data_IF_050001364389
#
_entry.id   IF_050001364389
#
_cell.length_a   1.000
_cell.length_b   1.000
_cell.length_c   1.000
_cell.angle_alpha   90.00
_cell.angle_beta   90.00
_cell.angle_gamma   90.00
#
_symmetry.space_group_name_H-M   'P 1'
#
loop_
_entity.id
_entity.type
_entity.pdbx_description
1 polymer ?
#
# COMPACT_ATOMS: atom_id res chain seq x y z
N UNK A 1 -18.71 52.48 16.90
CA UNK A 1 -18.68 51.55 16.74
C UNK A 1 -19.80 50.47 16.74
N UNK A 2 -20.94 50.53 16.90
CA UNK A 2 -21.99 49.85 16.37
C UNK A 2 -21.89 50.10 14.75
N UNK A 3 -23.11 51.33 14.11
CA UNK A 3 -22.51 51.89 12.34
C UNK A 3 -21.50 51.35 11.98
N UNK A 4 -20.43 51.25 12.50
CA UNK A 4 -19.22 50.46 11.89
C UNK A 4 -19.38 48.90 11.38
N UNK A 5 -19.69 48.43 12.03
CA UNK A 5 -20.40 46.66 12.10
C UNK A 5 -21.06 46.31 11.31
N UNK A 6 -22.08 47.62 11.26
CA UNK A 6 -23.51 47.42 10.65
C UNK A 6 -22.87 47.82 9.13
N UNK A 7 -21.68 48.47 8.96
CA UNK A 7 -21.50 48.93 7.38
C UNK A 7 -20.42 47.63 6.66
N UNK A 8 -19.73 47.52 7.34
CA UNK A 8 -19.32 46.20 7.24
C UNK A 8 -19.65 44.93 6.82
N UNK A 9 -21.20 44.72 7.72
CA UNK A 9 -22.19 43.68 7.35
C UNK A 9 -22.98 43.94 6.34
N UNK A 10 -23.25 45.44 5.42
CA UNK A 10 -24.19 45.30 4.69
C UNK A 10 -23.64 44.87 3.56
N UNK A 11 -23.99 43.80 2.58
CA UNK A 11 -23.13 43.24 1.16
C UNK A 11 -23.73 44.34 0.43
N UNK A 12 -24.46 45.31 0.61
CA UNK A 12 -25.45 46.14 -0.71
C UNK A 12 -24.50 47.64 -0.10
N UNK A 13 -23.40 48.09 0.52
CA UNK A 13 -22.78 49.27 0.20
C UNK A 13 -21.76 49.29 -0.60
N UNK A 14 -21.41 50.56 -1.18
CA UNK A 14 -20.45 50.50 -2.30
C UNK A 14 -19.21 50.31 -1.67
N UNK A 15 -18.69 49.64 -2.70
CA UNK A 15 -16.98 49.25 -2.82
C UNK A 15 -16.35 49.83 -1.60
N UNK A 16 -16.22 51.12 -2.08
CA UNK A 16 -15.52 52.76 -1.84
C UNK A 16 -15.60 52.43 -0.29
N UNK A 17 -16.63 52.26 0.16
CA UNK A 17 -17.11 52.99 1.95
C UNK A 17 -16.60 51.82 2.74
N UNK A 18 -16.72 50.39 2.09
CA UNK A 18 -16.02 48.85 2.84
C UNK A 18 -14.54 49.20 2.66
N UNK A 19 -13.62 49.53 1.93
CA UNK A 19 -12.47 49.61 1.40
C UNK A 19 -11.84 50.51 2.69
N UNK A 20 -12.89 51.85 2.42
CA UNK A 20 -12.36 52.78 3.68
C UNK A 20 -12.47 52.62 5.16
N UNK A 21 -13.62 52.19 5.42
CA UNK A 21 -14.01 51.54 6.47
C UNK A 21 -12.60 50.46 7.22
N UNK A 22 -12.10 49.86 6.48
CA UNK A 22 -11.11 48.39 6.77
C UNK A 22 -9.74 49.32 6.74
N UNK A 23 -9.49 50.29 6.21
CA UNK A 23 -7.90 51.05 6.38
C UNK A 23 -8.29 52.29 7.80
N UNK A 24 -9.35 52.66 8.22
CA UNK A 24 -10.19 53.43 9.19
C UNK A 24 -9.57 52.78 10.35
N UNK A 25 -9.68 51.03 10.51
CA UNK A 25 -9.78 49.94 11.46
C UNK A 25 -8.40 50.49 12.07
N UNK A 26 -7.33 50.81 11.18
CA UNK A 26 -5.42 50.80 11.91
C UNK A 26 -5.65 52.36 12.72
N UNK A 27 -6.67 53.12 12.49
CA UNK A 27 -6.49 54.53 13.11
C UNK A 27 -6.90 54.87 14.30
N UNK A 28 -8.12 53.68 14.35
CA UNK A 28 -8.84 54.36 15.65
C UNK A 28 -8.31 53.36 17.06
N UNK A 29 -8.53 53.88 18.18
CA UNK A 29 -8.39 53.33 19.22
C UNK A 29 -9.25 52.32 19.75
N UNK A 30 -9.08 51.54 19.57
CA UNK A 30 -9.59 50.29 19.51
C UNK A 30 -8.80 49.48 20.98
N UNK A 31 -9.33 48.23 22.05
CA UNK A 31 -8.92 48.18 22.96
C UNK A 31 -7.76 46.52 22.15
N UNK A 32 -7.01 46.35 22.77
CA UNK A 32 -6.25 44.93 22.52
C UNK A 32 -7.21 43.90 22.28
N UNK A 33 -8.20 43.82 23.06
CA UNK A 33 -8.68 42.59 23.52
C UNK A 33 -9.73 42.54 22.30
N UNK A 34 -9.98 43.69 21.65
CA UNK A 34 -10.81 43.77 20.93
C UNK A 34 -10.50 43.77 19.04
N UNK A 35 -9.01 43.94 18.96
CA UNK A 35 -8.72 44.00 17.92
C UNK A 35 -8.20 42.12 17.75
N UNK A 36 -7.87 41.38 19.23
CA UNK A 36 -7.65 40.21 18.77
C UNK A 36 -9.22 39.68 18.92
N UNK A 37 -10.44 39.68 19.11
CA UNK A 37 -11.31 38.68 19.17
C UNK A 37 -12.52 39.35 17.96
N UNK A 38 -12.23 40.45 17.97
CA UNK A 38 -13.08 40.86 16.50
C UNK A 38 -12.69 41.31 15.24
N UNK A 39 -11.86 42.23 14.98
CA UNK A 39 -11.04 42.93 14.34
C UNK A 39 -10.27 41.76 13.41
N UNK A 40 -9.36 41.12 13.81
CA UNK A 40 -8.76 40.27 13.09
C UNK A 40 -9.55 39.12 12.38
N UNK A 41 -10.29 38.54 13.25
CA UNK A 41 -10.86 37.69 12.39
C UNK A 41 -12.26 38.17 11.51
N UNK A 42 -12.44 39.20 11.39
CA UNK A 42 -13.54 40.06 10.38
C UNK A 42 -12.49 40.10 9.36
N UNK A 43 -11.69 40.33 9.30
CA UNK A 43 -10.53 41.12 8.38
C UNK A 43 -10.21 39.93 7.68
N UNK A 44 -9.92 38.87 8.46
CA UNK A 44 -9.56 37.39 7.77
C UNK A 44 -10.48 36.75 7.27
N UNK A 45 -11.92 36.93 7.83
CA UNK A 45 -13.48 36.48 6.62
C UNK A 45 -13.35 37.19 5.23
N UNK A 46 -13.63 38.77 5.34
CA UNK A 46 -13.04 39.94 3.99
C UNK A 46 -11.90 38.79 3.35
N UNK A 47 -10.65 38.31 3.43
CA UNK A 47 -9.69 37.62 2.59
C UNK A 47 -10.56 36.69 1.97
N UNK A 48 -11.17 35.90 2.88
CA UNK A 48 -11.71 34.48 2.14
C UNK A 48 -13.28 34.88 1.04
N UNK A 49 -13.86 35.53 1.90
CA UNK A 49 -15.07 35.54 1.52
C UNK A 49 -15.61 36.38 0.62
N UNK A 50 -14.66 37.47 0.20
CA UNK A 50 -15.15 38.94 -0.61
C UNK A 50 -14.16 38.95 -1.94
N UNK A 51 -15.54 38.90 -2.93
CA UNK A 51 -15.12 38.85 -4.33
C UNK A 51 -14.34 40.43 -4.85
N UNK A 52 -14.26 41.09 -4.01
CA UNK A 52 -14.21 42.82 -4.63
C UNK A 52 -12.23 43.25 -3.97
N UNK A 53 -12.02 43.07 -4.84
CA UNK A 53 -10.38 43.33 -4.95
C UNK A 53 -10.00 44.51 -4.16
N UNK A 54 -10.93 45.95 -4.13
CA UNK A 54 -10.28 46.94 -3.56
C UNK A 54 -10.62 46.67 -1.67
N UNK A 55 -11.60 46.17 -1.41
CA UNK A 55 -12.23 45.40 -0.22
C UNK A 55 -10.76 44.54 0.15
N UNK A 56 -10.07 43.41 -0.38
CA UNK A 56 -9.45 42.68 -0.18
C UNK A 56 -7.54 43.62 0.02
N UNK A 57 -7.85 44.35 -0.67
CA UNK A 57 -6.53 45.22 -0.94
C UNK A 57 -6.05 46.00 0.68
N UNK A 58 -7.53 46.48 0.95
CA UNK A 58 -7.68 47.42 2.03
C UNK A 58 -7.81 46.54 3.83
N UNK A 59 -8.14 45.14 3.01
CA UNK A 59 -8.02 43.97 4.37
C UNK A 59 -6.39 43.51 4.52
N UNK A 60 -5.88 43.39 3.66
CA UNK A 60 -4.18 42.81 3.09
C UNK A 60 -3.45 44.49 3.98
N UNK A 61 -3.50 45.34 3.59
CA UNK A 61 -3.04 46.62 3.91
C UNK A 61 -2.98 46.60 5.90
N UNK A 62 -4.23 46.86 6.06
CA UNK A 62 -4.85 46.77 7.49
C UNK A 62 -4.08 45.29 8.36
N UNK A 63 -4.14 44.34 7.73
CA UNK A 63 -3.81 43.48 9.33
C UNK A 63 -1.90 43.17 8.73
N UNK A 64 -1.18 43.84 7.86
CA UNK A 64 0.13 44.08 7.62
C UNK A 64 0.01 44.99 8.89
N UNK A 65 -0.31 46.00 8.99
CA UNK A 65 -0.38 47.25 9.81
C UNK A 65 -0.37 46.22 11.45
N UNK A 66 -1.75 45.60 11.74
CA UNK A 66 -1.44 44.46 12.99
C UNK A 66 -0.47 44.00 13.34
N UNK A 67 0.08 43.30 12.48
CA UNK A 67 1.63 42.59 12.34
C UNK A 67 2.64 42.99 12.75
N UNK A 68 2.66 44.47 12.63
CA UNK A 68 3.81 45.59 12.30
C UNK A 68 3.85 45.97 13.58
N UNK A 69 2.06 45.56 14.35
CA UNK A 69 2.08 46.61 16.07
C UNK A 69 2.20 45.37 16.71
N UNK A 70 2.37 44.24 16.74
CA UNK A 70 2.69 43.26 17.92
C UNK A 70 1.39 42.31 17.20
N UNK A 71 0.98 42.12 16.24
CA UNK A 71 -0.05 40.79 16.64
C UNK A 71 -0.18 40.05 15.27
N UNK A 72 1.36 39.61 15.42
CA UNK A 72 1.31 38.80 14.14
C UNK A 72 0.87 37.39 13.96
N UNK A 73 0.88 36.73 15.16
CA UNK A 73 0.72 35.14 15.53
C UNK A 73 -0.75 35.43 15.23
N UNK A 74 -1.23 36.20 15.98
CA UNK A 74 -2.96 36.42 16.02
C UNK A 74 -4.10 36.47 14.09
N UNK A 75 -3.12 37.49 14.01
CA UNK A 75 -3.31 37.53 12.94
C UNK A 75 -2.84 36.02 11.43
N UNK A 76 -1.74 35.47 11.55
CA UNK A 76 -1.69 34.75 11.01
C UNK A 76 -2.38 33.55 11.47
N UNK A 77 -2.52 33.17 12.81
CA UNK A 77 -3.34 32.21 13.00
C UNK A 77 -5.22 32.00 12.65
N UNK A 78 -5.29 33.17 12.91
CA UNK A 78 -6.94 33.56 12.16
C UNK A 78 -7.12 33.10 10.20
N UNK A 79 -5.93 33.88 10.24
CA UNK A 79 -5.83 33.64 8.20
C UNK A 79 -5.76 32.36 8.42
N UNK A 80 -5.08 31.27 8.83
CA UNK A 80 -4.68 29.97 8.76
C UNK A 80 -5.86 28.98 8.67
N UNK A 81 -6.61 29.65 9.71
CA UNK A 81 -7.96 28.88 10.70
C UNK A 81 -9.08 29.10 9.36
N UNK A 82 -9.16 29.74 8.32
CA UNK A 82 -9.99 30.05 7.78
C UNK A 82 -9.76 28.79 6.27
N UNK A 83 -8.22 27.99 6.02
CA UNK A 83 -8.23 26.94 5.75
C UNK A 83 -9.36 26.13 5.18
N UNK A 84 -9.73 25.76 4.29
CA UNK A 84 -10.78 24.27 4.34
C UNK A 84 -10.08 23.09 3.93
N UNK A 85 -9.32 21.71 4.98
CA UNK A 85 -8.94 20.61 4.41
C UNK A 85 -9.86 19.56 3.70
N UNK A 86 -10.76 19.85 3.61
CA UNK A 86 -11.35 18.97 2.39
C UNK A 86 -11.54 19.17 1.53
N UNK A 87 -11.27 20.44 1.15
CA UNK A 87 -10.96 20.86 -0.29
C UNK A 87 -9.37 21.94 -0.47
N UNK A 88 -8.44 21.50 -0.37
CA UNK A 88 -7.76 22.13 -0.43
C UNK A 88 -7.32 22.56 -2.05
N UNK A 89 -7.45 22.59 -3.17
CA UNK A 89 -7.73 23.39 -4.29
C UNK A 89 -8.51 24.76 -4.16
N UNK A 90 -9.44 25.33 -3.19
CA UNK A 90 -10.29 25.75 -2.45
C UNK A 90 -8.98 27.25 -1.81
N UNK A 91 -8.21 26.25 -1.21
CA UNK A 91 -7.33 27.05 -0.93
C UNK A 91 -5.97 28.20 -1.40
N UNK A 92 -5.83 27.50 -2.65
CA UNK A 92 -4.89 28.26 -3.55
C UNK A 92 -4.90 29.21 -3.52
N UNK A 93 -6.29 30.89 -4.37
CA UNK A 93 -5.88 31.96 -3.89
C UNK A 93 -6.39 32.36 -2.77
N UNK A 94 -6.39 31.85 -1.33
CA UNK A 94 -5.93 32.04 -0.06
C UNK A 94 -4.54 31.72 0.21
N UNK A 95 -4.03 30.87 0.25
CA UNK A 95 -3.08 30.41 0.17
C UNK A 95 -1.70 31.95 -0.19
N UNK A 96 -2.15 32.16 -1.52
CA UNK A 96 -1.47 33.61 -1.96
C UNK A 96 -1.84 34.91 -1.46
N UNK A 97 -2.61 35.23 -0.94
CA UNK A 97 -3.01 36.11 -0.19
C UNK A 97 -2.48 35.79 0.84
N UNK A 98 -2.66 34.87 1.73
CA UNK A 98 -1.44 34.81 3.52
C UNK A 98 -0.33 35.24 3.37
N UNK A 99 0.29 34.27 2.04
CA UNK A 99 1.66 35.01 2.00
C UNK A 99 2.00 35.81 1.45
N UNK A 100 1.40 36.61 0.80
CA UNK A 100 1.49 38.24 0.49
C UNK A 100 1.53 39.06 1.97
N UNK A 101 0.49 39.10 3.12
CA UNK A 101 0.28 39.54 4.07
C UNK A 101 1.41 38.95 5.22
N UNK A 102 1.76 38.01 4.98
CA UNK A 102 2.91 37.53 5.86
C UNK A 102 4.19 37.72 5.57
N UNK A 103 4.05 38.01 4.11
CA UNK A 103 5.87 38.32 3.52
C UNK A 103 6.88 37.18 4.20
N UNK A 104 6.60 36.05 4.04
CA UNK A 104 7.28 34.89 4.43
C UNK A 104 6.32 33.67 2.98
N UNK A 105 7.63 32.99 2.49
CA UNK A 105 7.19 32.03 1.69
C UNK A 105 5.92 30.67 2.55
N UNK A 106 4.81 30.79 1.52
CA UNK A 106 3.73 30.00 2.14
C UNK A 106 4.48 28.67 2.72
N UNK A 107 4.95 27.89 2.37
CA UNK A 107 5.80 26.43 2.87
C UNK A 107 6.80 26.93 4.02
N UNK A 108 7.09 27.44 4.30
CA UNK A 108 8.18 27.53 5.30
C UNK A 108 6.95 28.33 6.26
N UNK A 109 5.97 28.87 5.81
CA UNK A 109 4.80 29.67 6.88
C UNK A 109 3.98 28.03 7.44
N UNK A 110 3.57 27.62 6.69
CA UNK A 110 3.20 26.11 6.83
C UNK A 110 4.08 25.11 8.11
N UNK A 111 4.85 24.75 7.67
CA UNK A 111 5.74 24.02 8.35
C UNK A 111 5.85 24.45 9.49
N UNK A 112 6.55 25.48 9.83
CA UNK A 112 6.65 26.45 11.01
C UNK A 112 5.46 26.36 11.64
N UNK A 113 4.01 26.49 11.09
CA UNK A 113 3.16 26.21 11.98
C UNK A 113 2.24 24.80 12.38
N UNK A 114 3.03 24.09 11.28
CA UNK A 114 2.49 22.16 11.99
C UNK A 114 4.03 22.14 12.91
N UNK A 115 4.64 22.16 13.14
CA UNK A 115 5.65 22.04 14.09
C UNK A 115 5.44 22.89 15.26
N UNK A 116 5.25 24.17 15.13
CA UNK A 116 4.89 25.02 16.72
C UNK A 116 3.85 25.43 16.73
N UNK A 117 2.59 25.59 15.78
CA UNK A 117 1.33 25.94 16.47
C UNK A 117 0.65 25.73 17.65
N UNK A 118 0.03 27.23 18.42
CA UNK A 118 -0.27 26.62 19.47
C UNK A 118 -1.58 25.90 19.36
N UNK A 119 -2.44 25.46 18.73
CA UNK A 119 -3.24 24.67 18.81
C UNK A 119 -3.29 23.42 17.89
N UNK A 120 -3.53 22.28 18.42
CA UNK A 120 -3.70 20.88 17.84
C UNK A 120 -4.98 20.62 16.46
N UNK A 121 -5.60 21.40 16.88
CA UNK A 121 -7.07 21.81 15.78
C UNK A 121 -6.23 22.43 14.69
N UNK A 122 -5.27 23.60 14.63
CA UNK A 122 -5.18 24.60 13.45
C UNK A 122 -3.59 23.38 13.15
N UNK A 123 -3.09 23.16 13.77
CA UNK A 123 -1.81 22.17 13.39
C UNK A 123 -2.05 21.67 12.48
N UNK A 124 -3.07 20.27 12.56
CA UNK A 124 -3.91 19.54 12.12
C UNK A 124 -4.60 20.08 10.76
N UNK A 125 -5.03 20.90 10.60
CA UNK A 125 -5.56 21.53 9.55
C UNK A 125 -4.63 21.89 8.79
N UNK A 126 -3.55 22.61 9.04
CA UNK A 126 -2.33 23.65 8.73
C UNK A 126 -1.46 22.43 7.66
N UNK A 127 -1.43 21.63 8.31
CA UNK A 127 -0.51 20.10 7.88
C UNK A 127 -1.23 19.02 6.57
N UNK A 128 -2.47 18.98 6.71
CA UNK A 128 -3.04 18.55 6.13
C UNK A 128 -3.23 19.12 4.09
N UNK A 129 -3.56 20.80 4.72
CA UNK A 129 -3.30 21.61 3.46
C UNK A 129 -1.88 21.68 2.98
N UNK A 130 -0.82 21.64 4.29
CA UNK A 130 0.47 21.66 3.32
C UNK A 130 0.87 20.12 3.23
N UNK A 131 0.53 19.42 3.48
CA UNK A 131 0.77 17.61 2.75
C UNK A 131 0.18 17.91 1.37
N UNK A 132 -1.17 18.30 1.09
CA UNK A 132 -1.68 17.91 -0.09
C UNK A 132 -0.30 19.45 -0.87
N UNK A 133 -0.49 20.51 -0.58
CA UNK A 133 0.49 21.40 -1.53
C UNK A 133 1.66 20.87 -1.84
N UNK A 134 2.57 20.46 -0.72
CA UNK A 134 3.70 19.96 -1.11
C UNK A 134 3.76 18.51 -1.84
N UNK A 135 3.25 18.06 -1.69
CA UNK A 135 2.82 16.28 -1.83
C UNK A 135 3.81 15.75 -1.14
N UNK A 136 3.90 16.37 0.07
CA UNK A 136 4.87 15.86 0.84
C UNK A 136 4.13 15.39 2.14
N UNK A 137 4.17 14.13 2.44
CA UNK A 137 3.29 13.68 3.63
C UNK A 137 4.07 13.73 4.82
N UNK A 138 5.18 13.33 4.78
CA UNK A 138 6.04 13.57 6.05
C UNK A 138 5.95 14.85 6.95
N UNK A 139 5.14 15.68 6.28
CA UNK A 139 4.80 16.84 7.00
C UNK A 139 3.63 17.00 8.19
N UNK A 140 3.33 15.85 7.87
CA UNK A 140 1.86 15.15 8.84
C UNK A 140 2.68 14.53 10.48
N UNK A 141 3.87 14.12 10.19
CA UNK A 141 4.63 13.42 11.71
C UNK A 141 4.70 13.62 12.51
N UNK A 142 4.66 15.10 12.55
CA UNK A 142 4.52 15.66 14.07
C UNK A 142 3.01 15.80 14.33
N UNK A 143 1.94 15.85 13.67
CA UNK A 143 0.72 16.01 14.38
C UNK A 143 0.00 14.79 13.91
N UNK A 144 0.42 13.39 13.76
CA UNK A 144 -0.06 11.99 13.62
C UNK A 144 -1.00 11.47 14.70
N UNK A 145 -0.45 11.64 15.41
CA UNK A 145 -1.53 11.52 17.34
C UNK A 145 -2.29 12.48 17.55
N UNK A 146 -2.14 13.69 16.90
CA UNK A 146 -3.32 14.27 17.14
C UNK A 146 -3.97 14.73 16.07
N UNK A 147 -3.82 14.16 15.12
CA UNK A 147 -4.49 13.57 14.24
C UNK A 147 -5.77 12.06 13.74
N UNK A 148 -4.76 11.54 15.22
CA UNK A 148 -5.53 9.94 15.05
C UNK A 148 -6.57 9.87 16.75
N UNK A 149 -6.60 11.12 17.57
CA UNK A 149 -7.00 11.20 18.97
C UNK A 149 -8.39 12.17 18.47
N UNK A 150 -9.19 11.65 17.97
CA UNK A 150 -10.59 12.54 18.16
C UNK A 150 -10.69 13.51 16.88
N UNK A 151 -9.83 13.58 16.21
CA UNK A 151 -9.45 15.26 15.57
C UNK A 151 -10.95 15.22 14.72
N UNK A 152 -11.66 16.50 14.77
CA UNK A 152 -12.23 16.88 13.30
C UNK A 152 -12.19 17.31 12.39
N UNK A 153 -10.83 16.46 11.54
CA UNK A 153 -10.22 16.55 10.65
C UNK A 153 -9.75 14.90 10.19
N UNK A 154 -10.21 13.69 11.02
CA UNK A 154 -9.98 12.76 10.53
C UNK A 154 -10.28 12.67 9.60
N UNK A 155 -11.52 12.91 8.71
CA UNK A 155 -11.48 12.20 7.35
C UNK A 155 -11.52 12.96 6.77
N UNK A 156 -11.02 14.24 6.66
CA UNK A 156 -10.42 15.25 5.38
C UNK A 156 -8.70 14.50 5.49
N UNK A 157 -8.42 13.51 6.84
CA UNK A 157 -6.82 13.21 6.82
C UNK A 157 -7.02 11.44 5.63
N UNK A 158 -8.05 10.93 6.23
CA UNK A 158 -8.59 9.95 5.05
C UNK A 158 -8.30 10.32 4.06
N UNK A 159 -9.28 10.95 3.37
CA UNK A 159 -9.34 11.79 2.04
C UNK A 159 -8.37 12.07 0.86
N UNK A 160 -7.74 12.49 2.16
CA UNK A 160 -6.13 13.54 1.87
C UNK A 160 -5.10 11.92 1.40
N UNK A 161 -5.36 10.80 2.46
CA UNK A 161 -4.57 9.92 1.52
C UNK A 161 -4.89 8.92 0.64
N UNK A 162 -6.47 8.82 0.18
CA UNK A 162 -7.01 8.13 -0.69
C UNK A 162 -6.48 8.77 -2.03
N UNK A 163 -7.17 9.80 -2.15
CA UNK A 163 -6.65 11.00 -3.38
C UNK A 163 -5.26 10.96 -3.51
N UNK A 164 -4.56 10.96 -2.75
CA UNK A 164 -2.94 10.82 -3.14
C UNK A 164 -2.81 9.23 -3.56
N UNK A 165 -3.44 8.43 -3.03
CA UNK A 165 -2.88 7.17 -3.52
C UNK A 165 -3.72 6.48 -5.05
N UNK A 166 -4.62 7.41 -5.27
CA UNK A 166 -5.28 6.95 -6.44
C UNK A 166 -4.74 8.20 -7.49
N UNK A 167 -3.93 8.97 -7.33
CA UNK A 167 -3.22 9.68 -8.01
C UNK A 167 -1.99 9.23 -8.74
N UNK A 168 -1.50 9.16 -9.93
CA UNK A 168 -0.01 8.73 -10.04
C UNK A 168 1.05 9.35 -9.52
N UNK A 169 1.58 10.67 -9.56
CA UNK A 169 2.29 11.04 -8.95
C UNK A 169 2.21 11.40 -7.66
N UNK A 170 1.75 10.70 -6.83
CA UNK A 170 1.54 10.59 -5.42
C UNK A 170 1.44 9.38 -5.06
N UNK A 171 0.74 8.74 -5.58
CA UNK A 171 0.83 7.37 -5.25
C UNK A 171 2.01 6.53 -4.38
N UNK A 172 3.51 6.84 -5.10
CA UNK A 172 4.55 6.45 -4.30
C UNK A 172 4.92 6.53 -3.20
N UNK A 173 5.36 8.08 -3.14
CA UNK A 173 5.19 8.86 -2.05
C UNK A 173 4.24 8.53 -1.01
N UNK A 174 2.85 8.66 -1.01
CA UNK A 174 2.15 8.02 -0.19
C UNK A 174 2.20 6.34 0.31
N UNK A 175 2.44 5.57 -0.42
CA UNK A 175 2.55 4.30 0.29
C UNK A 175 3.78 4.18 0.74
N UNK A 176 4.84 4.90 0.43
CA UNK A 176 6.42 5.31 1.69
C UNK A 176 6.02 5.76 3.01
N UNK A 177 4.73 7.23 2.81
CA UNK A 177 4.87 7.22 4.24
C UNK A 177 3.66 6.50 4.69
N UNK A 178 2.79 5.40 4.35
CA UNK A 178 1.65 4.66 5.14
C UNK A 178 2.66 3.21 5.60
N UNK A 179 3.67 2.64 4.54
CA UNK A 179 4.69 1.70 5.43
C UNK A 179 5.00 1.91 6.81
N UNK A 180 5.83 3.69 6.67
CA UNK A 180 6.47 3.85 7.70
C UNK A 180 5.04 4.22 9.14
N UNK A 181 4.24 4.66 8.63
CA UNK A 181 3.00 4.59 9.87
C UNK A 181 2.86 3.25 10.39
N UNK A 182 2.47 2.01 9.39
CA UNK A 182 2.27 1.27 10.24
C UNK A 182 3.22 0.53 11.07
N UNK A 183 4.52 0.81 10.76
CA UNK A 183 6.04 0.11 11.06
C UNK A 183 6.29 0.87 12.63
N UNK A 184 5.94 2.18 12.44
CA UNK A 184 6.57 3.31 13.86
C UNK A 184 5.62 3.69 14.62
N UNK A 185 4.10 3.70 14.21
CA UNK A 185 3.67 4.36 14.86
C UNK A 185 2.50 3.72 16.11
N UNK A 186 2.70 4.27 17.15
CA UNK A 186 1.88 3.00 18.12
C UNK A 186 0.38 3.62 18.30
N UNK A 187 0.17 4.40 17.60
CA UNK A 187 -1.75 4.66 17.36
C UNK A 187 -2.06 3.20 16.73
N UNK A 188 -3.10 2.23 17.50
CA UNK A 188 -3.91 1.17 16.48
C UNK A 188 -4.78 2.05 15.32
N UNK A 189 -5.39 3.24 16.15
CA UNK A 189 -6.37 3.58 14.89
C UNK A 189 -5.20 4.44 13.39
N UNK A 190 -4.28 4.57 13.45
CA UNK A 190 -3.25 4.91 12.99
C UNK A 190 -2.72 3.59 11.94
N UNK A 191 -2.27 2.82 12.98
CA UNK A 191 -1.98 1.35 12.16
C UNK A 191 -3.23 0.85 10.95
N UNK A 192 -4.43 0.71 11.76
CA UNK A 192 -5.39 0.29 11.11
C UNK A 192 -6.03 1.13 9.97
N UNK A 193 -5.82 2.01 9.69
CA UNK A 193 -5.73 3.02 8.48
C UNK A 193 -4.58 2.78 7.65
N UNK A 194 -3.84 2.63 8.20
CA UNK A 194 -2.39 2.04 7.10
C UNK A 194 -2.67 1.11 6.08
N UNK A 195 -2.77 -0.17 7.06
CA UNK A 195 -3.04 -1.25 6.21
C UNK A 195 -4.15 -1.30 5.50
N UNK A 196 -5.61 -0.49 5.30
CA UNK A 196 -7.02 -0.51 4.99
C UNK A 196 -6.06 0.20 3.35
N UNK A 197 -5.30 1.22 3.68
CA UNK A 197 -4.99 1.98 2.65
C UNK A 197 -4.13 1.17 2.02
N UNK A 198 -3.07 0.63 2.72
CA UNK A 198 -2.04 -0.54 2.12
C UNK A 198 -2.39 -1.53 0.91
N UNK A 199 -3.56 -1.79 1.58
CA UNK A 199 -4.57 -3.08 1.19
C UNK A 199 -5.03 -2.55 -0.28
N UNK A 200 -5.42 -1.50 -0.18
CA UNK A 200 -6.25 -0.92 -1.49
C UNK A 200 -5.60 -0.44 -2.67
N UNK A 201 -3.83 -0.11 -2.14
CA UNK A 201 -3.09 0.57 -2.72
C UNK A 201 -2.76 -0.44 -4.02
N UNK A 202 -3.14 -2.13 -3.98
CA UNK A 202 -2.63 -3.38 -4.55
C UNK A 202 -1.16 -3.11 -5.21
N UNK A 203 -0.12 -2.13 -3.78
CA UNK A 203 1.21 -2.57 -4.86
C UNK A 203 1.69 -3.57 -3.48
N UNK A 204 1.89 -4.66 -4.88
CA UNK A 204 2.57 -5.47 -4.23
C UNK A 204 3.79 -5.73 -3.33
N UNK A 205 4.54 -5.20 -3.63
CA UNK A 205 5.81 -4.16 -2.53
C UNK A 205 5.49 -3.66 -1.25
N UNK A 206 4.18 -3.81 -0.86
CA UNK A 206 3.93 -3.82 0.70
C UNK A 206 4.21 -5.27 1.07
N UNK A 207 3.74 -6.42 0.84
CA UNK A 207 3.46 -7.68 0.98
C UNK A 207 4.69 -8.27 1.84
N UNK A 208 5.95 -7.71 1.99
CA UNK A 208 6.95 -8.30 3.00
C UNK A 208 6.50 -7.36 4.44
N UNK A 209 6.50 -6.13 3.95
CA UNK A 209 6.66 -5.27 5.54
C UNK A 209 5.19 -5.77 6.05
N UNK A 210 3.69 -6.06 5.66
CA UNK A 210 2.68 -6.34 6.26
C UNK A 210 2.85 -7.73 6.66
N UNK A 211 3.64 -8.85 6.09
CA UNK A 211 3.94 -9.78 6.70
C UNK A 211 4.29 -10.04 8.08
N UNK A 212 6.01 -9.21 7.72
CA UNK A 212 6.33 -8.96 9.05
C UNK A 212 5.71 -8.46 10.23
N UNK A 213 4.67 -7.23 9.95
CA UNK A 213 3.81 -6.84 11.34
C UNK A 213 2.94 -7.81 11.43
N UNK A 214 2.58 -9.04 10.74
CA UNK A 214 1.35 -10.16 11.05
C UNK A 214 2.57 -10.62 12.05
N UNK A 215 3.59 -10.99 12.28
CA UNK A 215 4.30 -11.64 13.27
C UNK A 215 3.97 -10.61 14.64
N UNK A 216 4.01 -9.78 14.96
CA UNK A 216 4.46 -8.49 16.02
C UNK A 216 3.08 -7.61 16.43
N UNK A 217 2.16 -7.99 15.13
CA UNK A 217 0.69 -7.16 15.72
C UNK A 217 0.06 -7.59 16.74
N UNK A 218 -0.69 -7.08 17.69
CA UNK A 218 -1.48 -7.69 18.76
C UNK A 218 -2.74 -6.97 18.89
N UNK A 219 -3.09 -5.70 18.66
CA UNK A 219 -4.32 -4.91 18.97
C UNK A 219 -5.37 -6.02 17.69
N UNK A 220 -6.43 -6.36 18.25
CA UNK A 220 -7.42 -7.15 17.44
C UNK A 220 -8.19 -6.11 16.29
N UNK A 221 -8.43 -5.08 16.50
CA UNK A 221 -9.06 -4.18 15.45
C UNK A 221 -8.05 -4.11 14.24
N UNK A 222 -6.68 -3.98 14.63
CA UNK A 222 -5.69 -3.66 13.71
C UNK A 222 -4.87 -5.22 12.93
N UNK A 223 -5.28 -6.14 13.96
CA UNK A 223 -5.18 -7.60 13.41
C UNK A 223 -6.25 -7.84 12.31
N UNK A 224 -7.28 -7.50 12.58
CA UNK A 224 -8.22 -7.34 11.45
C UNK A 224 -8.30 -6.56 10.30
N UNK A 225 -7.95 -5.34 10.29
CA UNK A 225 -7.40 -4.61 9.53
C UNK A 225 -5.89 -5.22 8.49
N UNK A 226 -5.29 -5.75 9.22
CA UNK A 226 -3.96 -6.40 8.53
C UNK A 226 -4.39 -7.28 7.83
N UNK A 227 -5.38 -8.39 8.07
CA UNK A 227 -6.13 -9.52 7.73
C UNK A 227 -6.95 -9.07 6.24
N UNK A 228 -7.63 -8.08 6.19
CA UNK A 228 -8.15 -7.40 5.59
C UNK A 228 -7.42 -6.75 4.14
N UNK A 229 -6.31 -6.14 4.70
CA UNK A 229 -5.10 -5.64 3.53
C UNK A 229 -4.73 -6.77 2.79
N UNK A 230 -4.49 -7.71 3.09
CA UNK A 230 -4.22 -9.15 2.44
C UNK A 230 -5.03 -9.70 1.34
N UNK A 231 -6.50 -9.89 2.04
CA UNK A 231 -8.19 -10.09 0.99
C UNK A 231 -7.55 -8.51 -0.36
N UNK A 232 -7.23 -7.78 0.17
CA UNK A 232 -7.71 -6.45 -1.02
C UNK A 232 -6.85 -6.39 -1.69
N UNK A 233 -5.04 -7.01 -1.57
CA UNK A 233 -4.03 -7.18 -2.33
C UNK A 233 -4.36 -8.18 -3.44
N UNK A 234 -5.06 -9.20 -2.69
CA UNK A 234 -5.11 -10.36 -3.28
C UNK A 234 -3.83 -11.09 -4.29
N UNK A 235 -3.05 -11.22 -3.02
CA UNK A 235 -1.71 -11.89 -3.87
C UNK A 235 -1.81 -13.34 -3.08
N UNK A 236 -2.05 -14.61 -3.83
CA UNK A 236 -2.01 -15.81 -3.24
C UNK A 236 -0.84 -16.13 -2.08
N UNK A 237 0.57 -15.38 -2.62
CA UNK A 237 1.71 -16.13 -1.90
C UNK A 237 1.62 -15.51 -0.69
N UNK A 238 0.32 -15.05 0.39
CA UNK A 238 0.31 -15.04 1.61
C UNK A 238 -0.81 -15.65 2.14
N UNK A 239 -1.26 -17.04 1.79
CA UNK A 239 -2.00 -17.73 2.22
C UNK A 239 -1.85 -18.50 3.34
N UNK A 240 0.07 -19.10 3.13
CA UNK A 240 0.27 -19.91 3.93
C UNK A 240 1.14 -19.36 5.04
N UNK A 241 1.05 -17.94 5.05
CA UNK A 241 1.51 -17.37 6.23
C UNK A 241 0.66 -16.98 6.74
N UNK A 242 -0.55 -17.05 6.32
CA UNK A 242 -2.67 -16.54 6.78
C UNK A 242 -2.52 -17.64 7.62
N UNK A 243 -2.52 -18.72 7.34
CA UNK A 243 -2.85 -20.22 7.76
C UNK A 243 -1.93 -19.90 9.00
N UNK A 244 -0.86 -20.24 9.28
CA UNK A 244 0.44 -20.27 9.75
C UNK A 244 0.15 -18.85 11.37
N UNK A 245 -0.93 -18.01 10.65
CA UNK A 245 -0.94 -17.15 12.34
C UNK A 245 -2.44 -17.49 12.75
N UNK A 246 -3.01 -17.85 11.67
CA UNK A 246 -4.68 -18.45 12.45
C UNK A 246 -4.37 -19.72 13.04
N UNK A 247 -3.54 -20.23 13.17
CA UNK A 247 -3.23 -21.61 14.28
C UNK A 247 -2.95 -20.99 15.88
N UNK A 248 -2.01 -20.09 15.67
CA UNK A 248 -2.17 -18.98 16.48
C UNK A 248 -2.69 -18.24 17.68
N UNK A 249 -3.28 -17.52 16.93
CA UNK A 249 -4.41 -16.67 16.78
C UNK A 249 -5.83 -17.16 16.96
N UNK A 250 -6.23 -17.90 17.84
CA UNK A 250 -7.71 -18.26 17.65
C UNK A 250 -8.96 -17.11 17.43
N UNK A 251 -8.63 -16.33 17.73
CA UNK A 251 -9.88 -15.57 17.74
C UNK A 251 -9.80 -15.15 16.48
N UNK A 252 -8.80 -15.11 15.17
CA UNK A 252 -9.06 -14.82 14.02
C UNK A 252 -8.79 -15.88 13.11
N UNK A 253 -9.28 -17.09 13.34
CA UNK A 253 -9.11 -18.25 12.88
C UNK A 253 -10.15 -18.40 11.67
N UNK A 254 -10.84 -17.70 12.09
CA UNK A 254 -12.38 -18.01 10.79
C UNK A 254 -12.08 -16.92 10.33
N UNK A 255 -11.53 -15.46 10.23
CA UNK A 255 -11.30 -14.55 9.35
C UNK A 255 -10.56 -14.94 8.07
N UNK A 256 -8.92 -15.04 8.90
CA UNK A 256 -8.08 -15.74 8.36
C UNK A 256 -8.58 -17.13 7.29
N UNK A 257 -9.24 -18.17 8.07
CA UNK A 257 -9.63 -19.43 6.68
C UNK A 257 -10.15 -18.62 5.60
N UNK A 258 -11.74 -17.71 5.88
CA UNK A 258 -12.09 -16.89 4.70
C UNK A 258 -11.10 -16.27 3.24
N UNK A 259 -10.19 -15.51 4.09
CA UNK A 259 -9.42 -14.95 3.60
C UNK A 259 -8.07 -15.86 2.11
N UNK A 260 -7.91 -16.90 3.22
CA UNK A 260 -6.78 -17.67 2.29
C UNK A 260 -8.17 -18.62 1.40
N UNK A 261 -8.95 -18.75 1.53
CA UNK A 261 -9.94 -19.33 0.92
C UNK A 261 -10.35 -18.66 -0.57
N UNK A 262 -10.37 -17.36 -0.22
CA UNK A 262 -11.16 -16.48 -1.23
C UNK A 262 -9.96 -16.29 -2.15
N UNK A 263 -8.53 -16.06 -1.47
CA UNK A 263 -7.28 -16.09 -2.55
C UNK A 263 -6.68 -17.20 -3.03
N UNK A 264 -7.03 -18.38 -2.50
CA UNK A 264 -7.68 -19.97 -3.02
C UNK A 264 -8.17 -19.97 -4.45
N UNK A 265 -9.52 -19.29 -3.92
CA UNK A 265 -10.70 -19.57 -4.94
C UNK A 265 -9.92 -18.72 -6.57
N UNK A 266 -9.23 -17.69 -5.96
CA UNK A 266 -8.74 -16.77 -7.14
C UNK A 266 -8.09 -17.47 -8.47
N UNK A 267 -7.04 -18.51 -7.82
CA UNK A 267 -5.94 -18.89 -8.38
C UNK A 267 -6.34 -20.50 -8.77
N UNK A 268 -7.46 -21.06 -8.11
CA UNK A 268 -7.84 -21.97 -8.70
C UNK A 268 -8.08 -22.84 -10.39
N UNK A 269 -8.72 -21.41 -10.74
CA UNK A 269 -8.76 -21.76 -12.34
C UNK A 269 -7.21 -22.26 -12.99
N UNK A 270 -6.47 -21.38 -12.32
CA UNK A 270 -4.98 -21.49 -12.71
C UNK A 270 -4.30 -23.09 -12.52
N UNK A 271 -5.20 -23.80 -10.96
CA UNK A 271 -4.36 -25.25 -10.25
C UNK A 271 -3.33 -26.21 -11.12
N UNK A 272 -3.93 -26.40 -12.67
CA UNK A 272 -3.17 -27.48 -12.76
C UNK A 272 -1.73 -26.69 -13.87
N UNK A 273 -1.65 -25.48 -13.53
CA UNK A 273 -0.46 -24.74 -14.06
C UNK A 273 0.19 -24.22 -12.84
N UNK A 274 0.21 -24.43 -11.79
CA UNK A 274 0.87 -23.80 -10.96
C UNK A 274 1.98 -24.82 -10.28
N UNK A 275 2.93 -24.51 -10.34
CA UNK A 275 4.18 -24.98 -9.35
C UNK A 275 4.79 -24.69 -8.38
N UNK A 276 5.21 -25.14 -7.38
CA UNK A 276 5.91 -24.67 -6.58
C UNK A 276 7.41 -24.19 -6.81
N UNK A 277 7.97 -22.91 -6.56
CA UNK A 277 9.34 -22.76 -7.32
C UNK A 277 10.56 -23.38 -6.14
N UNK A 278 9.92 -24.33 -4.98
CA UNK A 278 11.00 -24.44 -3.97
C UNK A 278 11.44 -26.44 -4.15
N UNK A 279 10.11 -26.68 -4.38
CA UNK A 279 9.82 -28.22 -5.06
C UNK A 279 9.38 -28.80 -6.04
N UNK A 280 9.39 -28.09 -7.12
CA UNK A 280 8.81 -27.91 -8.51
C UNK A 280 7.74 -29.22 -8.49
N UNK A 281 6.59 -29.16 -7.75
CA UNK A 281 5.39 -29.82 -7.26
C UNK A 281 4.42 -29.14 -7.32
N UNK A 282 3.46 -29.61 -8.06
CA UNK A 282 2.02 -28.90 -8.46
C UNK A 282 1.37 -28.92 -7.35
N UNK A 283 0.50 -27.82 -7.13
CA UNK A 283 -0.28 -27.02 -6.25
C UNK A 283 -1.33 -28.45 -5.90
N UNK A 284 -1.65 -28.70 -4.71
CA UNK A 284 -3.29 -29.75 -4.61
C UNK A 284 -4.05 -28.87 -3.46
N UNK A 285 -5.01 -29.36 -3.31
CA UNK A 285 -6.21 -28.72 -2.59
C UNK A 285 -6.09 -29.40 -0.93
N UNK A 286 -5.83 -28.68 0.05
CA UNK A 286 -6.04 -29.07 0.88
C UNK A 286 -6.93 -28.82 2.21
N UNK A 287 -7.61 -29.99 2.61
CA UNK A 287 -9.01 -29.69 3.47
C UNK A 287 -8.61 -29.77 4.99
N UNK A 288 -7.02 -30.15 5.61
CA UNK A 288 -6.06 -29.69 6.83
C UNK A 288 -6.44 -28.88 7.24
N UNK A 289 -6.47 -27.76 6.63
CA UNK A 289 -6.31 -26.06 6.96
C UNK A 289 -7.50 -26.03 7.69
N UNK A 290 -7.30 -24.61 8.83
CA UNK A 290 -7.78 -24.08 9.51
C UNK A 290 -9.49 -24.09 9.20
N UNK A 291 -10.38 -24.53 9.28
CA UNK A 291 -12.21 -24.75 9.81
C UNK A 291 -12.17 -25.82 8.14
N UNK A 292 -11.39 -25.84 7.46
CA UNK A 292 -12.03 -27.53 6.45
C UNK A 292 -12.25 -26.37 5.24
N UNK A 293 -12.05 -25.50 4.91
CA UNK A 293 -12.25 -24.92 3.85
C UNK A 293 -10.72 -25.22 2.93
N UNK A 294 -10.89 -25.09 1.45
CA UNK A 294 -9.91 -26.11 0.66
C UNK A 294 -9.06 -24.99 0.24
N UNK A 295 -8.01 -24.91 0.62
CA UNK A 295 -6.77 -23.99 0.36
C UNK A 295 -5.69 -24.71 -0.99
N UNK A 296 -5.15 -23.72 -1.67
CA UNK A 296 -4.25 -24.52 -2.55
C UNK A 296 -2.83 -24.26 -1.81
N UNK A 297 -2.05 -25.23 -1.66
CA UNK A 297 -0.56 -25.57 -1.14
C UNK A 297 0.27 -26.45 -2.20
N UNK A 298 1.50 -26.11 -2.03
CA UNK A 298 2.00 -27.01 -2.65
C UNK A 298 2.22 -28.28 -1.84
N UNK A 299 1.96 -29.55 -2.78
CA UNK A 299 1.70 -31.29 -2.41
C UNK A 299 2.53 -31.31 -1.76
N UNK A 300 4.08 -30.99 -1.39
CA UNK A 300 5.11 -31.62 -1.04
C UNK A 300 5.44 -30.77 0.53
N UNK A 301 5.63 -29.14 0.27
CA UNK A 301 6.08 -28.54 1.75
C UNK A 301 5.14 -27.74 1.81
N UNK A 302 3.75 -27.63 1.23
CA UNK A 302 2.61 -27.03 2.07
C UNK A 302 2.94 -25.32 1.72
N UNK A 303 3.69 -24.80 1.04
CA UNK A 303 4.10 -23.39 0.51
C UNK A 303 3.50 -22.97 -0.25
N UNK A 304 2.88 -21.75 0.05
CA UNK A 304 2.28 -20.49 -0.85
C UNK A 304 3.21 -19.95 -1.52
N UNK A 305 4.49 -19.10 -0.65
CA UNK A 305 4.94 -18.13 -0.97
C UNK A 305 5.93 -18.23 -2.54
N UNK A 306 6.19 -19.63 -2.63
CA UNK A 306 6.89 -19.86 -3.96
C UNK A 306 6.19 -20.57 -5.20
N UNK A 307 4.96 -19.74 -5.41
CA UNK A 307 4.06 -19.72 -6.77
C UNK A 307 4.67 -19.44 -7.88
N UNK A 308 4.94 -20.30 -8.86
CA UNK A 308 5.23 -20.20 -9.77
C UNK A 308 3.63 -20.41 -10.42
N UNK A 309 2.88 -19.59 -11.61
CA UNK A 309 2.16 -19.68 -12.37
C UNK A 309 2.05 -19.51 -13.83
N UNK A 310 1.34 -20.32 -14.71
CA UNK A 310 1.08 -20.27 -16.15
C UNK A 310 2.35 -21.42 -16.72
N UNK A 311 2.69 -22.67 -15.75
CA UNK A 311 3.77 -23.51 -16.07
C UNK A 311 2.26 -24.71 -16.65
N UNK A 312 2.32 -24.63 -17.89
CA UNK A 312 1.50 -25.76 -18.32
C UNK A 312 2.30 -27.14 -18.49
N UNK A 313 3.73 -27.16 -18.87
CA UNK A 313 4.50 -28.11 -19.14
C UNK A 313 5.57 -28.52 -18.52
N UNK A 314 6.08 -29.44 -17.31
CA UNK A 314 7.51 -29.62 -16.84
C UNK A 314 7.92 -30.80 -17.48
N UNK A 315 9.42 -29.94 -18.05
CA UNK A 315 9.64 -31.54 -18.90
C UNK A 315 11.32 -31.58 -17.93
N UNK A 316 11.43 -32.89 -17.64
CA UNK A 316 12.77 -33.82 -16.83
C UNK A 316 13.43 -33.48 -18.30
N UNK A 317 14.79 -32.87 -18.23
CA UNK A 317 16.16 -32.97 -18.71
C UNK A 317 16.85 -33.63 -18.21
N UNK A 318 17.23 -34.36 -18.80
CA UNK A 318 18.98 -35.37 -18.74
C UNK A 318 19.71 -35.05 -19.69
N UNK A 319 20.67 -33.53 -19.32
CA UNK A 319 22.01 -33.10 -19.92
C UNK A 319 22.81 -33.09 -19.46
N UNK A 320 24.22 -33.46 -19.06
CA UNK A 320 25.14 -33.17 -18.01
C UNK A 320 26.16 -32.53 -18.27
N UNK A 321 25.84 -31.23 -19.58
CA UNK A 321 26.63 -30.24 -19.68
C UNK A 321 25.34 -28.82 -20.00
N UNK A 322 24.09 -29.16 -19.76
CA UNK A 322 23.23 -27.90 -20.13
C UNK A 322 23.20 -27.44 -18.58
N UNK A 323 23.34 -25.99 -18.62
CA UNK A 323 23.04 -24.83 -17.51
C UNK A 323 21.19 -24.85 -18.14
N UNK A 324 20.21 -25.42 -17.34
CA UNK A 324 19.37 -24.83 -17.23
C UNK A 324 18.63 -24.13 -16.13
N UNK A 325 18.63 -22.88 -16.11
CA UNK A 325 18.27 -21.94 -14.89
C UNK A 325 16.70 -21.55 -15.03
N UNK A 326 16.03 -21.35 -13.76
CA UNK A 326 14.53 -21.02 -14.09
C UNK A 326 14.57 -19.82 -13.95
N UNK A 327 14.29 -18.44 -15.05
CA UNK A 327 13.69 -17.41 -15.13
C UNK A 327 13.16 -16.54 -13.91
N UNK A 328 13.49 -15.76 -13.06
CA UNK A 328 13.15 -15.16 -11.73
C UNK A 328 11.63 -14.49 -12.34
N UNK A 329 11.25 -13.92 -13.24
CA UNK A 329 9.98 -13.14 -13.64
C UNK A 329 9.10 -13.59 -14.86
N UNK A 330 9.68 -14.43 -15.91
CA UNK A 330 9.26 -14.56 -16.37
C UNK A 330 8.83 -15.72 -16.71
N UNK A 331 8.16 -16.91 -16.35
CA UNK A 331 8.08 -18.12 -16.25
C UNK A 331 7.75 -18.74 -17.62
N UNK A 332 8.35 -19.69 -18.71
CA UNK A 332 7.28 -20.17 -19.62
C UNK A 332 6.82 -21.09 -19.74
N UNK A 333 5.36 -21.72 -20.12
CA UNK A 333 4.48 -22.15 -20.48
C UNK A 333 5.35 -23.87 -20.53
N UNK A 334 6.26 -24.01 -20.98
CA UNK A 334 7.18 -25.30 -21.05
C UNK A 334 8.31 -24.89 -19.91
N UNK A 335 8.20 -25.58 -18.86
CA UNK A 335 10.02 -24.97 -18.05
C UNK A 335 10.55 -26.35 -17.95
N UNK A 336 11.55 -25.99 -18.47
CA UNK A 336 12.73 -27.31 -18.67
C UNK A 336 13.58 -27.66 -17.67
N UNK A 337 13.70 -28.31 -17.09
CA UNK A 337 14.25 -28.05 -15.86
C UNK A 337 15.80 -29.72 -15.79
N UNK A 338 16.69 -29.22 -15.53
CA UNK A 338 18.03 -30.70 -15.89
C UNK A 338 17.76 -30.90 -14.36
N UNK A 339 17.48 -32.46 -14.07
CA UNK A 339 17.58 -33.29 -13.40
C UNK A 339 18.51 -33.92 -12.83
N UNK A 340 19.94 -33.44 -13.91
CA UNK A 340 21.41 -34.37 -12.93
C UNK A 340 21.56 -32.99 -12.04
N UNK A 341 20.95 -31.67 -12.38
CA UNK A 341 21.72 -30.52 -11.54
C UNK A 341 20.75 -30.48 -10.18
N UNK A 342 19.42 -30.71 -10.52
CA UNK A 342 18.32 -30.19 -9.47
C UNK A 342 18.23 -31.52 -8.35
N UNK A 343 19.06 -32.93 -9.08
CA UNK A 343 19.69 -34.21 -8.01
C UNK A 343 17.52 -34.53 -7.44
N UNK A 344 17.30 -33.77 -7.50
CA UNK A 344 15.86 -34.68 -6.76
C UNK A 344 14.89 -34.88 -7.73
N UNK A 345 14.08 -36.03 -7.27
CA UNK A 345 12.42 -36.07 -8.26
C UNK A 345 11.63 -35.21 -8.15
N UNK A 346 10.80 -34.39 -8.88
CA UNK A 346 9.98 -33.15 -9.17
C UNK A 346 8.72 -33.68 -9.60
N UNK A 347 7.88 -32.92 -10.05
CA UNK A 347 6.65 -33.26 -11.02
C UNK A 347 7.21 -32.68 -12.89
N UNK A 348 6.97 -33.57 -13.05
CA UNK A 348 7.47 -33.78 -14.95
C UNK A 348 6.79 -34.11 -15.78
N UNK A 349 6.49 -33.96 -16.48
CA UNK A 349 5.26 -34.05 -17.81
C UNK A 349 5.91 -34.41 -18.87
N UNK A 350 6.64 -34.45 -18.80
CA UNK A 350 7.75 -35.09 -20.27
C UNK A 350 9.53 -35.18 -20.01
N UNK A 351 9.98 -36.03 -20.14
CA UNK A 351 11.32 -36.49 -20.69
C UNK A 351 12.25 -36.53 -21.40
N UNK A 352 13.26 -35.54 -21.55
CA UNK A 352 14.08 -35.56 -22.76
C UNK A 352 15.66 -35.82 -21.95
N UNK A 353 15.95 -36.52 -23.01
CA UNK A 353 17.58 -37.39 -22.80
C UNK A 353 18.22 -36.86 -23.60
N UNK A 354 19.45 -35.84 -23.57
CA UNK A 354 19.73 -34.94 -24.74
C UNK A 354 21.55 -35.65 -24.82
N UNK A 355 21.83 -35.45 -23.69
CA UNK A 355 23.28 -35.54 -23.30
C UNK A 355 23.52 -36.65 -21.93
N UNK A 356 23.15 -37.60 -21.55
CA UNK A 356 23.51 -38.37 -20.36
C UNK A 356 23.61 -39.34 -20.87
N UNK A 357 25.24 -40.17 -19.70
CA UNK A 357 25.28 -41.32 -19.95
C UNK A 357 24.77 -42.45 -19.48
N UNK A 358 24.76 -43.70 -19.97
CA UNK A 358 23.44 -44.68 -19.16
C UNK A 358 23.22 -44.56 -17.59
N UNK A 359 24.50 -44.59 -16.95
CA UNK A 359 24.38 -44.48 -15.26
C UNK A 359 23.72 -43.71 -15.02
N UNK A 360 23.67 -42.23 -15.13
CA UNK A 360 22.56 -41.79 -15.04
C UNK A 360 21.57 -41.48 -14.86
N UNK A 361 20.72 -42.13 -16.47
CA UNK A 361 19.48 -42.47 -16.87
C UNK A 361 19.34 -43.85 -15.65
N UNK A 362 20.04 -44.38 -15.82
CA UNK A 362 19.70 -45.78 -15.01
C UNK A 362 19.07 -44.98 -13.52
N UNK A 363 20.09 -44.36 -12.62
CA UNK A 363 19.83 -43.75 -11.94
C UNK A 363 18.32 -42.98 -11.59
N UNK A 364 18.06 -42.12 -12.97
CA UNK A 364 17.08 -41.61 -12.60
C UNK A 364 15.83 -42.28 -12.52
N UNK A 365 16.20 -43.43 -13.09
CA UNK A 365 15.08 -44.78 -13.34
C UNK A 365 14.49 -45.74 -12.27
N UNK A 366 15.78 -45.84 -11.53
CA UNK A 366 16.08 -46.31 -10.37
C UNK A 366 15.74 -45.45 -8.89
N UNK A 367 15.58 -43.95 -9.02
CA UNK A 367 14.92 -43.09 -8.33
C UNK A 367 13.44 -43.04 -8.17
N UNK A 368 13.00 -43.20 -9.88
CA UNK A 368 11.64 -42.93 -9.99
C UNK A 368 10.58 -44.43 -9.58
N UNK A 369 11.68 -45.60 -9.79
CA UNK A 369 11.09 -46.80 -9.15
C UNK A 369 10.57 -46.87 -7.91
N UNK A 370 11.23 -46.40 -6.87
CA UNK A 370 11.64 -45.96 -5.73
C UNK A 370 10.48 -45.12 -5.07
N UNK A 371 10.12 -43.78 -6.39
CA UNK A 371 9.29 -42.90 -5.28
C UNK A 371 8.59 -42.89 -4.81
N UNK A 372 8.10 -42.42 -3.61
CA UNK A 372 6.90 -42.77 -2.69
C UNK A 372 6.06 -41.60 -3.07
N UNK A 373 6.03 -40.54 -3.68
CA UNK A 373 4.72 -39.91 -4.04
C UNK A 373 3.70 -40.26 -4.81
N UNK A 374 2.46 -40.82 -4.46
CA UNK A 374 1.79 -42.14 -5.24
C UNK A 374 0.89 -41.03 -5.99
N UNK A 375 1.01 -39.76 -6.32
CA UNK A 375 0.67 -39.02 -7.23
C UNK A 375 1.27 -39.40 -8.63
N UNK A 376 2.65 -38.80 -8.29
CA UNK A 376 3.39 -38.75 -9.54
C UNK A 376 3.83 -40.31 -9.65
N UNK A 377 3.58 -41.56 -8.96
CA UNK A 377 3.66 -42.88 -9.63
C UNK A 377 2.69 -43.06 -10.43
N UNK A 378 1.47 -42.80 -10.10
CA UNK A 378 0.47 -42.98 -11.33
C UNK A 378 0.45 -42.83 -12.40
N UNK A 379 1.38 -41.82 -12.66
CA UNK A 379 1.60 -40.92 -14.07
C UNK A 379 2.85 -41.43 -14.70
N UNK A 380 3.91 -42.05 -14.16
CA UNK A 380 4.92 -42.23 -14.85
C UNK A 380 4.74 -43.39 -15.89
N UNK A 381 4.02 -44.12 -16.14
CA UNK A 381 3.89 -45.10 -17.24
C UNK A 381 2.89 -44.50 -18.86
N UNK A 382 2.74 -42.93 -18.26
CA UNK A 382 2.14 -42.30 -19.23
C UNK A 382 3.00 -41.16 -19.69
N UNK A 383 4.01 -41.23 -19.04
CA UNK A 383 5.01 -39.96 -19.16
C UNK A 383 5.99 -40.05 -20.45
N UNK A 384 5.47 -39.27 -21.74
CA UNK A 384 6.33 -39.56 -22.99
C UNK A 384 8.00 -39.38 -22.40
N UNK A 385 8.74 -39.82 -23.47
CA UNK A 385 10.10 -40.03 -22.91
C UNK A 385 10.54 -40.09 -24.39
N UNK A 386 11.75 -39.00 -24.65
CA UNK A 386 12.22 -38.82 -25.63
C UNK A 386 13.84 -38.90 -25.86
N UNK A 387 14.45 -39.72 -26.41
CA UNK A 387 16.08 -40.04 -26.43
C UNK A 387 16.49 -39.49 -27.35
N UNK A 388 17.68 -38.74 -27.20
CA UNK A 388 18.41 -37.91 -28.65
C UNK A 388 19.60 -38.23 -28.60
N UNK A 389 20.40 -38.93 -27.58
CA UNK A 389 21.83 -39.69 -27.50
C UNK A 389 21.59 -41.20 -27.64
N UNK A 390 22.91 -41.81 -27.91
CA UNK A 390 23.48 -43.11 -27.41
C UNK A 390 22.78 -43.92 -26.27
N UNK A 391 22.02 -44.52 -25.87
CA UNK A 391 21.95 -45.38 -24.66
C UNK A 391 22.08 -46.98 -25.01
N UNK A 392 22.27 -47.77 -24.11
CA UNK A 392 22.28 -49.16 -24.25
C UNK A 392 21.20 -49.73 -24.42
N UNK A 393 20.95 -50.82 -25.53
CA UNK A 393 19.42 -51.34 -25.28
C UNK A 393 18.56 -51.58 -23.96
N UNK A 394 20.03 -52.58 -22.63
CA UNK A 394 19.43 -52.39 -21.73
C UNK A 394 18.73 -51.15 -21.10
N UNK A 395 19.15 -50.03 -20.87
CA UNK A 395 18.61 -48.48 -20.59
C UNK A 395 17.64 -48.34 -21.33
N UNK A 396 17.25 -48.46 -22.49
CA UNK A 396 16.21 -48.34 -23.16
C UNK A 396 15.07 -49.25 -22.96
N UNK A 397 15.28 -50.06 -22.72
CA UNK A 397 14.31 -51.05 -21.76
C UNK A 397 13.49 -50.46 -20.56
N UNK A 398 14.75 -50.11 -19.69
CA UNK A 398 14.48 -49.73 -18.64
C UNK A 398 13.11 -48.88 -18.39
N UNK A 399 13.58 -47.56 -19.46
CA UNK A 399 12.95 -46.80 -19.34
C UNK A 399 11.32 -47.17 -20.51
N UNK A 400 11.36 -47.89 -21.40
CA UNK A 400 10.00 -48.38 -21.47
C UNK A 400 9.12 -48.85 -20.34
N UNK A 401 9.71 -49.78 -19.35
CA UNK A 401 9.43 -50.52 -18.52
C UNK A 401 9.10 -49.21 -17.34
N UNK A 402 9.90 -48.33 -17.19
CA UNK A 402 9.38 -47.30 -16.37
C UNK A 402 8.25 -46.28 -17.04
N UNK A 403 8.58 -45.56 -17.86
CA UNK A 403 7.59 -44.43 -18.33
C UNK A 403 6.64 -44.78 -19.53
N UNK A 404 6.66 -45.96 -20.25
CA UNK A 404 5.66 -46.38 -21.09
C UNK A 404 6.51 -46.03 -22.67
N UNK A 405 6.13 -45.21 -23.22
CA UNK A 405 6.22 -44.63 -24.54
C UNK A 405 7.38 -44.24 -24.89
N UNK A 406 8.58 -44.68 -25.19
CA UNK A 406 10.19 -44.00 -25.60
C UNK A 406 10.06 -43.83 -27.02
N UNK A 407 10.73 -42.44 -27.57
CA UNK A 407 10.84 -42.45 -28.96
C UNK A 407 11.96 -41.87 -28.85
N UNK A 408 12.95 -42.76 -29.70
CA UNK A 408 14.32 -42.67 -29.58
C UNK A 408 14.73 -41.98 -31.19
#
# INVERSE_FOLDING_TARGET
>A
MSLFWTLLRLKSLFQRTRAKACRQLAQLKISPEKIRKKVIPKLADILVYEGRNEVIRAAEDTLKHFKQAGYEQEVLEELLNNLNPYSPALNEERLERIEHVAETPIQDLLVRFVEHGSSPKLRSKVGLVAAWRSQNFAILKPILTELADWNPYWDAFQHLLWNALNDDDTREPVIDFLIEVVQKESSYRLRSLGYYLLGQSRARRVIPVLLDRLKTERDDATMYALVKAFEALGDPRVIRPLIDFGKREYLMVSHVNKVAHNLSRKIHPHRKTLLCRNCLTRYTEDFSALGGLPVLLCRNCGDSMALLIGVETVVAVLDVDATLEIPPDDVPAVLRINYVKEDRLFDFDCIQIINAPDMVVERFCIRAGNDEDRFRRKRYKKIPCEVRCHLLPGTINMLERMFGEVTT
#
